data_IF_025178794097
#
_entry.id   IF_025178794097
#
_cell.length_a   1.000
_cell.length_b   1.000
_cell.length_c   1.000
_cell.angle_alpha   90.00
_cell.angle_beta   90.00
_cell.angle_gamma   90.00
#
_symmetry.space_group_name_H-M   'P 1'
#
loop_
_entity.id
_entity.type
_entity.pdbx_description
1 polymer ?
#
# COMPACT_ATOMS: atom_id res chain seq x y z
N UNK A 1 -5.65 2.89 5.25
CA UNK A 1 -4.52 3.46 3.84
C UNK A 1 -3.36 2.82 3.44
N UNK A 2 -2.98 3.31 2.37
CA UNK A 2 -2.19 2.52 2.03
C UNK A 2 -0.52 3.13 1.94
N UNK A 3 0.82 2.36 2.44
CA UNK A 3 1.68 3.25 3.16
C UNK A 3 2.53 3.04 1.91
N UNK A 4 3.48 3.69 1.63
CA UNK A 4 4.29 3.73 0.93
C UNK A 4 5.71 3.20 1.99
N UNK A 5 6.66 2.55 0.24
CA UNK A 5 7.58 1.72 1.55
C UNK A 5 8.43 2.22 2.70
N UNK A 6 9.01 3.57 2.39
CA UNK A 6 9.65 4.55 3.16
C UNK A 6 8.95 4.18 4.54
N UNK A 7 7.45 4.87 4.20
CA UNK A 7 6.50 4.39 5.56
C UNK A 7 6.45 3.79 6.24
N UNK A 8 6.60 2.59 5.70
CA UNK A 8 6.28 1.14 6.20
C UNK A 8 7.66 0.84 7.24
N UNK A 9 8.55 1.01 6.61
CA UNK A 9 10.00 1.29 7.27
C UNK A 9 10.52 2.21 7.83
N UNK A 10 9.72 3.14 7.89
CA UNK A 10 9.61 4.22 9.54
C UNK A 10 8.70 3.49 10.98
N UNK A 11 7.58 2.53 10.16
CA UNK A 11 6.95 1.46 11.10
C UNK A 11 7.70 0.60 11.72
N UNK A 12 8.44 0.12 10.72
CA UNK A 12 9.54 -1.08 11.25
C UNK A 12 10.32 -0.58 12.22
N UNK A 13 11.11 0.28 11.87
CA UNK A 13 12.03 0.99 13.02
C UNK A 13 11.16 1.35 14.47
N UNK A 14 10.21 1.79 14.66
CA UNK A 14 9.17 2.04 15.71
C UNK A 14 8.57 0.91 16.39
N UNK A 15 9.17 -0.27 15.79
CA UNK A 15 8.90 -1.27 16.54
C UNK A 15 10.15 -2.52 16.04
N UNK A 16 11.31 -2.33 16.21
CA UNK A 16 12.79 -2.78 16.20
C UNK A 16 12.90 -3.52 15.20
N UNK A 17 11.92 -3.81 13.97
CA UNK A 17 12.26 -4.41 13.10
C UNK A 17 13.31 -3.63 12.06
N UNK A 18 14.69 -4.53 11.90
CA UNK A 18 16.03 -3.85 11.34
C UNK A 18 15.31 -4.14 9.93
N UNK A 19 15.77 -2.78 9.07
CA UNK A 19 16.10 -2.33 7.85
C UNK A 19 17.08 -1.30 7.44
N UNK A 20 17.29 -1.57 5.88
CA UNK A 20 18.50 -0.83 5.99
C UNK A 20 18.43 0.45 5.67
N UNK A 21 19.71 1.71 6.30
CA UNK A 21 19.83 2.86 6.24
C UNK A 21 19.41 3.37 4.94
N UNK A 22 18.46 4.03 5.10
CA UNK A 22 17.71 4.33 3.96
C UNK A 22 16.91 5.58 3.74
N UNK A 23 16.82 6.94 2.95
CA UNK A 23 16.73 8.91 3.46
C UNK A 23 15.07 8.59 1.83
N UNK A 24 14.44 9.40 1.82
CA UNK A 24 13.63 9.56 1.08
C UNK A 24 13.69 10.47 0.54
N UNK A 25 13.75 11.52 -0.57
CA UNK A 25 13.55 12.65 -1.31
C UNK A 25 12.65 12.97 -2.00
N UNK A 26 12.14 13.88 -2.87
CA UNK A 26 10.89 14.61 -3.68
C UNK A 26 11.80 15.06 -5.13
N UNK A 27 12.37 15.49 -4.88
CA UNK A 27 13.39 16.21 -5.59
C UNK A 27 14.86 16.09 -6.05
N UNK A 28 15.53 16.58 -6.56
CA UNK A 28 16.74 16.19 -7.05
C UNK A 28 17.96 16.61 -6.16
N UNK A 29 17.59 17.57 -5.43
CA UNK A 29 18.31 18.59 -5.16
C UNK A 29 18.50 18.57 -3.79
N UNK A 30 17.61 17.76 -2.92
CA UNK A 30 17.54 17.22 -1.78
C UNK A 30 17.88 15.11 -1.86
N UNK A 31 17.99 15.06 -3.14
CA UNK A 31 18.56 13.94 -3.18
C UNK A 31 19.64 13.80 -3.52
N UNK A 32 20.44 14.42 -4.12
CA UNK A 32 21.83 15.01 -4.12
C UNK A 32 22.24 15.30 -2.80
N UNK A 33 22.02 15.89 -1.72
CA UNK A 33 22.30 15.73 -0.08
C UNK A 33 22.17 14.24 0.52
N UNK A 34 21.06 13.80 -0.02
CA UNK A 34 21.23 12.18 0.70
C UNK A 34 21.70 11.06 0.08
N UNK A 35 22.60 11.11 -0.93
CA UNK A 35 23.32 10.50 -1.45
C UNK A 35 24.67 10.48 -0.72
N UNK A 36 25.10 12.01 -0.82
CA UNK A 36 26.53 12.15 -0.29
C UNK A 36 26.50 11.20 1.50
N UNK A 37 25.24 11.91 1.94
CA UNK A 37 24.86 11.20 3.79
C UNK A 37 24.39 9.53 3.34
N UNK A 38 24.36 8.90 2.88
CA UNK A 38 24.36 7.67 2.70
C UNK A 38 25.31 6.80 2.20
N UNK A 39 25.75 7.44 1.13
CA UNK A 39 27.65 7.05 0.60
C UNK A 39 26.90 6.28 -0.35
N UNK A 40 27.98 6.07 -1.59
CA UNK A 40 27.65 5.15 -2.68
C UNK A 40 27.93 3.53 -1.81
N UNK A 41 28.04 2.21 -2.58
CA UNK A 41 26.32 2.24 -3.19
C UNK A 41 25.57 1.71 -2.36
N UNK A 42 24.48 2.45 -3.18
CA UNK A 42 23.14 2.63 -3.03
C UNK A 42 22.08 1.90 -4.07
N UNK A 43 20.72 1.64 -3.58
CA UNK A 43 19.55 1.30 -4.35
C UNK A 43 19.11 2.39 -4.53
N UNK A 44 18.53 2.79 -5.87
CA UNK A 44 17.36 3.80 -6.12
C UNK A 44 15.87 3.33 -6.31
N UNK A 45 14.54 3.52 -5.08
CA UNK A 45 13.81 2.83 -4.97
C UNK A 45 12.36 3.87 -5.44
N UNK A 46 11.19 3.71 -6.51
CA UNK A 46 10.42 4.09 -7.04
C UNK A 46 9.22 4.02 -5.35
N UNK A 47 8.89 5.43 -5.41
CA UNK A 47 7.57 4.98 -3.72
C UNK A 47 6.37 5.24 -4.68
N UNK A 48 5.89 4.45 -4.78
CA UNK A 48 4.15 4.43 -5.48
C UNK A 48 3.45 3.16 -4.80
N UNK A 49 2.26 3.76 -4.32
CA UNK A 49 1.36 2.76 -3.43
C UNK A 49 0.76 1.12 -4.54
N UNK A 50 1.83 0.71 -5.51
CA UNK A 50 1.41 -0.45 -6.00
C UNK A 50 2.84 -0.97 -5.95
N UNK A 51 2.51 -2.82 -5.81
CA UNK A 51 3.68 -3.67 -6.11
C UNK A 51 3.86 -3.58 -8.08
N UNK A 52 4.90 -4.54 -7.67
CA UNK A 52 5.53 -4.17 -9.43
C UNK A 52 6.91 -3.59 -9.50
N UNK A 53 7.46 -2.81 -8.82
CA UNK A 53 8.43 -1.65 -8.95
C UNK A 53 9.41 -2.30 -9.82
N UNK A 54 10.25 -3.47 -8.92
CA UNK A 54 11.34 -3.88 -10.12
C UNK A 54 11.23 -4.51 -11.27
N UNK A 55 10.26 -5.32 -11.39
CA UNK A 55 9.68 -5.55 -12.84
C UNK A 55 9.17 -4.11 -14.01
N UNK A 56 9.01 -3.09 -13.17
CA UNK A 56 8.70 -1.98 -13.92
C UNK A 56 10.22 -1.30 -14.32
N UNK A 57 11.12 -1.85 -13.71
CA UNK A 57 12.58 -1.16 -13.56
C UNK A 57 12.48 0.49 -12.72
N UNK A 58 11.50 0.50 -11.39
CA UNK A 58 11.37 1.62 -10.80
C UNK A 58 12.25 1.29 -9.46
N UNK A 59 13.11 0.27 -9.76
CA UNK A 59 14.78 -0.37 -8.66
C UNK A 59 15.62 -0.21 -9.61
N UNK A 60 16.40 0.78 -9.05
CA UNK A 60 17.76 0.98 -9.69
C UNK A 60 19.14 0.66 -8.89
N UNK A 61 19.98 -0.38 -9.12
CA UNK A 61 21.62 0.05 -8.34
C UNK A 61 21.73 1.61 -8.58
N UNK A 62 22.60 1.81 -8.18
CA UNK A 62 23.32 2.95 -8.25
C UNK A 62 24.97 3.15 -7.57
N UNK A 63 26.08 3.13 -8.20
CA UNK A 63 27.33 2.75 -7.90
C UNK A 63 28.42 3.87 -7.79
N UNK A 64 27.66 5.17 -8.37
CA UNK A 64 28.34 6.62 -8.49
C UNK A 64 27.53 7.59 -8.36
N UNK A 65 27.90 8.63 -8.29
CA UNK A 65 27.10 9.87 -8.72
C UNK A 65 26.82 10.25 -10.02
N UNK A 66 27.89 9.97 -11.37
CA UNK A 66 27.00 9.90 -12.49
C UNK A 66 26.12 9.17 -13.01
N UNK A 67 25.78 8.17 -12.29
CA UNK A 67 24.71 6.79 -12.46
C UNK A 67 23.60 7.46 -11.71
N UNK A 68 23.68 8.23 -10.43
CA UNK A 68 22.99 8.90 -9.80
C UNK A 68 21.82 10.04 -10.14
N UNK A 69 22.81 10.94 -11.22
CA UNK A 69 22.07 12.35 -11.81
C UNK A 69 21.57 11.59 -13.02
N UNK A 70 21.55 10.60 -13.55
CA UNK A 70 21.00 9.53 -14.54
C UNK A 70 19.83 9.32 -13.78
N UNK A 71 19.56 8.36 -12.72
CA UNK A 71 19.07 7.29 -12.38
C UNK A 71 17.64 8.01 -11.93
N UNK A 72 18.12 8.97 -10.88
CA UNK A 72 17.34 9.81 -10.18
C UNK A 72 15.86 10.19 -10.56
N UNK A 73 16.50 11.27 -12.00
CA UNK A 73 15.53 11.67 -12.53
C UNK A 73 14.38 10.99 -13.14
N UNK A 74 14.72 9.67 -13.76
CA UNK A 74 14.16 8.49 -14.40
C UNK A 74 12.97 8.18 -13.60
N UNK A 75 13.56 7.66 -12.35
CA UNK A 75 13.00 6.87 -11.54
C UNK A 75 11.79 8.16 -10.71
N UNK A 76 11.94 9.43 -10.84
CA UNK A 76 11.15 10.32 -10.01
C UNK A 76 10.10 10.40 -11.25
N UNK A 77 10.38 10.46 -12.22
CA UNK A 77 9.59 10.84 -13.27
C UNK A 77 8.84 9.71 -14.11
N UNK A 78 8.88 8.32 -13.67
CA UNK A 78 8.23 7.12 -13.80
C UNK A 78 7.14 7.19 -13.42
N UNK A 79 6.17 6.60 -14.07
CA UNK A 79 4.40 5.96 -13.59
C UNK A 79 4.11 4.72 -13.80
N UNK A 80 4.23 3.87 -12.85
CA UNK A 80 3.75 2.39 -12.65
C UNK A 80 2.87 2.35 -12.58
N UNK A 81 2.06 1.79 -13.32
CA UNK A 81 0.63 0.73 -12.90
C UNK A 81 -0.14 2.00 -13.24
N UNK A 82 0.05 2.96 -13.71
CA UNK A 82 -1.20 4.57 -13.81
C UNK A 82 -0.38 5.30 -12.62
N UNK A 83 0.49 4.66 -11.09
CA UNK A 83 0.79 5.76 -10.57
C UNK A 83 1.67 6.72 -10.70
N UNK A 84 2.07 7.58 -10.36
CA UNK A 84 2.96 8.58 -10.55
C UNK A 84 4.11 8.33 -9.35
N UNK A 85 5.43 8.25 -9.35
CA UNK A 85 6.04 8.15 -8.38
C UNK A 85 6.49 9.45 -7.57
N UNK A 86 6.18 9.51 -6.39
CA UNK A 86 5.48 10.54 -5.19
C UNK A 86 7.04 11.04 -4.66
N UNK A 87 7.95 10.03 -4.53
CA UNK A 87 9.13 10.02 -4.17
C UNK A 87 10.04 9.07 -4.17
N UNK A 88 11.34 9.44 -4.38
CA UNK A 88 12.40 8.75 -4.53
C UNK A 88 13.21 8.18 -3.08
N UNK A 89 13.51 6.89 -2.51
CA UNK A 89 14.02 6.03 -1.41
C UNK A 89 15.78 5.92 -1.95
N UNK A 90 16.26 6.27 -1.47
CA UNK A 90 17.69 5.84 -1.34
C UNK A 90 17.92 5.14 -0.10
N UNK A 91 18.71 3.78 -0.69
CA UNK A 91 18.92 3.02 0.39
C UNK A 91 20.13 2.19 -0.28
N UNK A 92 20.46 1.83 1.15
CA UNK A 92 22.39 1.22 1.38
C UNK A 92 21.67 -0.31 0.96
N UNK A 93 23.15 -0.66 -0.33
CA UNK A 93 23.35 -2.05 -0.53
C UNK A 93 23.66 -2.82 0.96
N UNK A 94 22.50 -3.70 0.70
CA UNK A 94 22.83 -4.58 1.92
C UNK A 94 23.49 -6.35 1.22
N UNK A 95 24.15 -7.06 1.86
CA UNK A 95 24.27 -8.30 1.43
C UNK A 95 23.81 -8.96 2.07
N UNK A 96 23.60 -10.41 1.61
CA UNK A 96 22.35 -11.23 2.11
C UNK A 96 22.45 -12.29 1.17
N UNK A 97 22.19 -13.44 2.57
CA UNK A 97 22.37 -14.79 1.46
C UNK A 97 21.28 -15.35 1.14
N UNK A 98 19.98 -15.17 1.73
CA UNK A 98 18.66 -15.39 1.43
C UNK A 98 17.68 -14.67 1.86
N UNK A 99 16.50 -14.97 0.82
CA UNK A 99 15.21 -13.91 0.60
C UNK A 99 13.96 -14.81 1.07
N UNK A 100 13.45 -14.24 1.74
CA UNK A 100 11.77 -14.87 2.06
C UNK A 100 10.97 -13.87 2.03
N UNK A 101 9.64 -14.70 1.88
CA UNK A 101 8.21 -13.75 2.05
C UNK A 101 8.15 -14.05 3.49
N UNK A 102 7.50 -12.96 3.72
CA UNK A 102 6.81 -12.96 5.28
C UNK A 102 5.26 -12.01 5.53
N UNK A 103 3.97 -12.25 5.69
CA UNK A 103 3.13 -11.47 5.68
C UNK A 103 2.51 -11.91 6.83
N UNK A 104 1.27 -10.67 7.34
CA UNK A 104 0.30 -11.35 8.18
C UNK A 104 -1.02 -10.25 7.72
N UNK A 105 -2.14 -10.83 7.12
CA UNK A 105 -3.10 -9.74 6.95
C UNK A 105 -4.29 -10.46 7.53
N UNK A 106 -5.70 -9.78 7.47
CA UNK A 106 -6.98 -9.69 7.50
C UNK A 106 -7.41 -10.99 6.54
N UNK A 107 -7.30 -11.88 7.32
CA UNK A 107 -8.29 -13.49 6.12
C UNK A 107 -10.37 -13.01 6.40
N UNK A 108 -10.67 -12.08 5.65
CA UNK A 108 -12.11 -12.06 5.40
C UNK A 108 -12.76 -12.96 5.50
N UNK A 109 -12.44 -13.86 4.62
CA UNK A 109 -13.27 -15.26 4.89
C UNK A 109 -13.22 -16.57 5.84
N UNK A 110 -12.02 -16.17 6.74
CA UNK A 110 -11.89 -16.70 8.06
C UNK A 110 -12.38 -16.18 9.49
N UNK A 111 -12.28 -14.78 9.03
CA UNK A 111 -12.97 -14.12 9.94
C UNK A 111 -11.73 -13.42 10.92
N UNK A 112 -10.48 -14.23 10.74
CA UNK A 112 -9.07 -14.27 11.17
C UNK A 112 -8.09 -13.13 11.05
N UNK A 113 -6.93 -13.11 11.30
CA UNK A 113 -5.45 -12.88 11.29
C UNK A 113 -5.06 -13.84 10.35
N UNK A 114 -4.06 -14.15 9.58
CA UNK A 114 -3.58 -15.31 8.57
C UNK A 114 -1.63 -14.96 8.34
N UNK A 115 -1.01 -15.54 8.59
CA UNK A 115 0.12 -15.57 8.13
C UNK A 115 0.44 -15.88 6.90
N UNK A 116 1.00 -15.99 6.01
CA UNK A 116 1.56 -16.32 4.87
C UNK A 116 3.30 -16.25 5.25
N UNK A 117 4.11 -17.18 5.28
CA UNK A 117 5.14 -17.14 4.65
C UNK A 117 5.84 -18.07 3.94
N UNK A 118 7.28 -18.33 2.95
CA UNK A 118 7.72 -18.93 2.13
C UNK A 118 9.31 -18.68 2.17
N UNK A 119 10.09 -20.20 1.87
CA UNK A 119 11.72 -19.87 1.25
C UNK A 119 11.64 -18.87 0.45
N UNK A 120 10.67 -18.63 -0.13
CA UNK A 120 10.92 -18.06 -1.86
C UNK A 120 10.25 -16.58 -1.91
N UNK A 121 11.13 -15.66 -0.89
CA UNK A 121 10.97 -13.92 -1.54
C UNK A 121 11.48 -13.19 -2.47
N UNK A 122 11.03 -12.36 -2.66
CA UNK A 122 11.64 -11.39 -3.91
C UNK A 122 10.51 -11.89 -4.78
N UNK A 123 9.90 -12.17 -5.09
CA UNK A 123 8.89 -12.72 -5.93
C UNK A 123 7.21 -12.38 -5.64
N UNK A 124 6.66 -12.57 -6.44
CA UNK A 124 5.02 -12.88 -6.36
C UNK A 124 4.39 -14.17 -5.48
N UNK A 125 4.00 -13.49 -4.34
CA UNK A 125 3.61 -14.59 -3.16
C UNK A 125 2.64 -15.83 -3.77
N UNK A 126 1.47 -15.31 -4.89
CA UNK A 126 0.55 -16.06 -5.40
C UNK A 126 0.76 -16.64 -6.54
N UNK A 127 2.02 -16.85 -6.65
CA UNK A 127 2.99 -17.72 -8.07
C UNK A 127 3.55 -19.05 -7.27
N UNK A 128 3.71 -18.89 -5.56
CA UNK A 128 5.00 -19.54 -5.19
C UNK A 128 3.76 -20.69 -4.66
N UNK A 129 4.20 -21.99 -4.44
CA UNK A 129 3.86 -23.32 -4.10
C UNK A 129 3.69 -23.66 -3.00
N UNK A 130 5.35 -23.41 -2.56
CA UNK A 130 5.04 -24.56 -0.94
C UNK A 130 5.39 -22.76 0.05
N UNK A 131 4.10 -22.31 -0.24
CA UNK A 131 4.52 -21.27 0.87
C UNK A 131 3.44 -21.75 2.32
N UNK A 132 3.34 -21.70 3.84
CA UNK A 132 3.28 -21.85 4.53
C UNK A 132 2.13 -20.79 5.14
N UNK A 133 0.51 -21.21 5.36
CA UNK A 133 -0.39 -20.52 5.94
C UNK A 133 -0.81 -20.82 7.34
N UNK A 134 -1.19 -19.95 7.67
CA UNK A 134 -1.29 -20.28 9.56
C UNK A 134 -2.13 -18.94 9.88
N UNK A 135 -3.51 -19.15 10.62
CA UNK A 135 -4.51 -18.56 10.85
C UNK A 135 -4.24 -19.07 12.47
N UNK A 136 -4.04 -17.20 12.64
CA UNK A 136 -3.76 -17.03 14.36
C UNK A 136 -4.83 -15.60 14.89
N UNK A 137 -5.98 -16.09 14.77
CA UNK A 137 -6.88 -15.58 15.05
C UNK A 137 -7.11 -14.12 15.17
N UNK A 138 -6.86 -13.58 16.31
CA UNK A 138 -7.04 -12.02 16.31
C UNK A 138 -5.51 -11.40 16.32
N UNK A 139 -4.84 -12.11 15.91
CA UNK A 139 -3.81 -11.69 15.34
C UNK A 139 -2.44 -11.83 16.12
N UNK A 140 -2.63 -12.61 17.82
CA UNK A 140 -1.60 -13.00 18.55
C UNK A 140 -0.51 -13.73 18.08
N UNK A 141 0.62 -13.77 17.83
CA UNK A 141 1.37 -14.66 17.57
C UNK A 141 2.50 -14.88 18.42
N UNK A 142 1.76 -16.26 18.84
CA UNK A 142 3.26 -16.64 20.42
C UNK A 142 4.66 -17.33 19.43
N UNK A 143 5.37 -17.32 20.57
CA UNK A 143 6.81 -17.86 20.25
C UNK A 143 6.76 -19.39 19.52
N UNK A 144 5.82 -19.99 20.36
CA UNK A 144 5.59 -21.58 19.59
C UNK A 144 4.71 -21.48 18.08
N UNK A 145 4.11 -20.90 17.12
CA UNK A 145 3.58 -20.48 16.62
C UNK A 145 4.47 -19.95 15.27
N UNK A 146 5.23 -19.11 16.15
CA UNK A 146 6.27 -18.56 14.97
C UNK A 146 7.42 -19.42 14.94
N UNK A 147 7.85 -20.26 15.68
CA UNK A 147 8.75 -21.52 15.66
C UNK A 147 8.39 -22.34 14.59
N UNK A 148 7.08 -22.89 15.07
CA UNK A 148 6.42 -23.74 13.77
C UNK A 148 6.61 -23.26 12.62
N UNK A 149 6.06 -22.31 12.34
CA UNK A 149 6.21 -21.51 10.86
C UNK A 149 7.35 -21.68 10.33
N UNK A 150 8.53 -20.94 11.02
CA UNK A 150 9.84 -21.15 11.14
C UNK A 150 10.56 -21.93 10.24
N UNK A 151 10.17 -23.40 11.22
CA UNK A 151 10.78 -24.83 10.51
C UNK A 151 9.88 -24.86 9.18
N UNK A 152 8.67 -24.62 9.12
CA UNK A 152 8.02 -25.30 7.87
C UNK A 152 8.35 -24.35 7.04
N UNK A 153 9.04 -23.64 6.87
CA UNK A 153 9.37 -22.97 5.41
C UNK A 153 11.24 -23.33 5.73
N UNK A 154 11.44 -23.96 6.53
CA UNK A 154 12.79 -24.23 6.39
C UNK A 154 13.92 -23.49 6.72
N UNK A 155 13.52 -22.45 7.72
CA UNK A 155 15.00 -21.57 8.73
C UNK A 155 15.57 -22.17 9.45
N UNK A 156 17.08 -22.03 9.07
CA UNK A 156 18.11 -22.18 9.52
C UNK A 156 18.48 -21.88 10.92
N UNK A 157 18.63 -23.49 11.65
CA UNK A 157 18.87 -23.08 13.46
C UNK A 157 19.14 -21.59 13.68
N UNK A 158 20.47 -21.21 13.33
CA UNK A 158 20.82 -19.68 13.51
C UNK A 158 19.90 -18.56 13.57
N UNK A 159 19.21 -18.36 12.47
CA UNK A 159 18.33 -17.66 11.81
C UNK A 159 16.76 -17.88 12.40
N UNK A 160 16.04 -18.66 13.36
CA UNK A 160 14.97 -19.46 14.05
C UNK A 160 14.74 -17.98 14.89
N UNK A 161 15.83 -18.06 15.86
CA UNK A 161 15.41 -17.00 16.89
C UNK A 161 15.51 -15.43 15.87
N UNK A 162 15.85 -14.88 15.18
CA UNK A 162 15.39 -13.74 14.24
C UNK A 162 14.45 -13.95 13.61
N UNK A 163 13.60 -14.87 12.94
CA UNK A 163 12.70 -15.00 12.56
C UNK A 163 11.62 -15.01 13.55
N UNK A 164 11.65 -15.70 14.45
CA UNK A 164 10.68 -15.77 15.70
C UNK A 164 10.35 -14.32 16.17
N UNK A 165 11.30 -13.36 16.67
CA UNK A 165 11.56 -12.04 17.17
C UNK A 165 10.48 -10.96 15.96
N UNK A 166 11.00 -11.02 14.65
CA UNK A 166 10.38 -10.39 13.51
C UNK A 166 9.22 -10.58 13.18
N UNK A 167 8.75 -12.10 13.21
CA UNK A 167 7.62 -12.16 13.04
C UNK A 167 6.37 -11.74 14.51
N UNK A 168 6.85 -11.95 15.92
CA UNK A 168 6.17 -11.47 16.49
C UNK A 168 6.03 -9.83 16.95
N UNK A 169 6.98 -9.22 16.54
CA UNK A 169 6.70 -7.64 16.09
C UNK A 169 6.23 -7.07 15.15
N UNK A 170 6.01 -7.96 13.76
CA UNK A 170 5.12 -7.74 13.34
C UNK A 170 3.61 -7.78 13.29
N UNK A 171 3.33 -9.39 14.09
CA UNK A 171 2.47 -9.31 14.72
C UNK A 171 1.47 -7.98 16.11
N UNK A 172 3.11 -7.59 16.43
CA UNK A 172 2.44 -6.95 17.42
C UNK A 172 1.59 -4.80 16.75
N UNK A 173 2.83 -5.55 15.45
CA UNK A 173 2.68 -4.00 14.68
C UNK A 173 0.99 -4.22 13.82
N UNK A 174 0.98 -5.19 13.31
CA UNK A 174 -0.44 -5.18 12.56
C UNK A 174 -1.67 -5.00 13.51
N UNK A 175 -1.89 -5.67 15.00
CA UNK A 175 -2.69 -5.47 15.92
C UNK A 175 -2.60 -4.07 16.55
N UNK A 176 -1.74 -3.20 17.14
CA UNK A 176 -1.64 -2.23 17.73
C UNK A 176 -1.98 -1.01 16.15
N UNK A 177 -1.84 -1.60 15.12
CA UNK A 177 -2.12 -0.47 13.59
C UNK A 177 -3.01 -0.76 13.17
N UNK A 178 -3.58 -1.65 13.83
CA UNK A 178 -5.29 -2.32 12.88
C UNK A 178 -4.90 -2.41 11.83
N UNK A 179 -4.01 -3.07 11.34
CA UNK A 179 -3.33 -3.03 9.71
C UNK A 179 -3.96 -4.41 9.03
N UNK A 180 -4.83 -4.51 8.18
CA UNK A 180 -4.90 -5.19 6.89
C UNK A 180 -4.04 -5.84 6.24
N UNK A 181 -2.89 -5.59 6.25
CA UNK A 181 -1.87 -5.94 5.90
C UNK A 181 -0.52 -5.70 6.50
N UNK A 182 0.26 -6.31 6.79
CA UNK A 182 1.95 -6.18 6.75
C UNK A 182 2.43 -7.06 6.52
N UNK A 183 3.05 -6.68 5.38
CA UNK A 183 4.20 -7.12 4.29
C UNK A 183 5.40 -7.01 4.50
N UNK A 184 6.23 -8.23 4.35
CA UNK A 184 7.92 -8.12 4.33
C UNK A 184 8.39 -8.78 2.76
N UNK A 185 8.63 -8.18 2.14
CA UNK A 185 9.05 -9.04 0.60
C UNK A 185 10.03 -8.13 -0.19
N UNK A 186 11.33 -8.52 0.29
CA UNK A 186 11.48 -9.79 1.15
C UNK A 186 12.22 -9.60 2.20
N UNK A 187 12.12 -10.16 3.18
CA UNK A 187 12.95 -10.35 4.28
C UNK A 187 14.12 -11.08 3.83
N UNK A 188 15.14 -10.62 4.30
CA UNK A 188 16.72 -11.19 3.96
C UNK A 188 17.29 -11.68 5.41
N UNK A 189 18.17 -13.14 4.82
CA UNK A 189 18.76 -13.74 5.98
C UNK A 189 20.40 -12.79 5.81
N UNK A 190 20.91 -12.23 6.62
CA UNK A 190 22.27 -12.16 6.40
C UNK A 190 23.40 -12.83 7.08
N UNK A 191 24.36 -12.93 6.45
CA UNK A 191 25.53 -14.07 6.71
C UNK A 191 25.61 -14.40 8.12
N UNK A 192 25.40 -13.78 9.42
CA UNK A 192 25.80 -14.14 10.60
C UNK A 192 24.11 -14.74 10.84
N UNK A 193 23.53 -15.19 10.21
CA UNK A 193 21.80 -14.94 10.73
C UNK A 193 20.65 -14.59 11.07
N UNK A 194 21.22 -13.33 11.14
CA UNK A 194 20.31 -12.56 11.48
C UNK A 194 19.23 -12.11 9.83
N UNK A 195 18.21 -11.35 10.54
CA UNK A 195 17.53 -10.44 9.26
C UNK A 195 16.95 -9.07 9.66
N UNK A 196 16.77 -9.10 8.36
CA UNK A 196 16.47 -7.75 7.59
C UNK A 196 15.45 -7.22 6.82
N UNK A 197 14.29 -6.36 6.99
CA UNK A 197 13.20 -6.28 5.90
C UNK A 197 14.20 -4.97 4.99
N UNK A 198 13.96 -6.40 3.60
CA UNK A 198 14.33 -5.18 2.78
C UNK A 198 13.57 -4.42 1.71
N UNK A 199 11.94 -4.73 1.96
CA UNK A 199 10.69 -4.20 1.38
C UNK A 199 9.90 -3.85 2.82
N UNK A 200 8.81 -2.84 2.34
CA UNK A 200 7.63 -3.27 3.46
C UNK A 200 6.67 -2.79 2.66
N UNK A 201 5.45 -3.59 2.91
CA UNK A 201 4.34 -2.94 2.39
C UNK A 201 3.12 -3.14 3.73
N UNK A 202 2.30 -2.27 4.22
CA UNK A 202 1.61 -2.16 5.00
C UNK A 202 0.01 -1.30 4.52
N UNK A 203 -0.94 -1.85 4.67
CA UNK A 203 -2.45 -1.55 4.67
C UNK A 203 -3.04 -1.44 6.16
N UNK A 204 -3.67 -0.03 6.02
CA UNK A 204 -4.12 0.43 8.01
C UNK A 204 -5.80 -0.09 7.46
N UNK A 205 -6.28 -0.25 8.36
CA UNK A 205 -7.89 -0.08 8.11
C UNK A 205 -8.79 1.45 7.90
N UNK A 206 -9.27 2.29 6.62
CA UNK A 206 -9.29 3.36 6.93
C UNK A 206 -10.48 3.66 7.93
N UNK A 207 -11.22 2.58 8.37
CA UNK A 207 -12.26 2.87 9.59
C UNK A 207 -11.29 3.60 11.00
N UNK A 208 -10.32 2.83 11.15
CA UNK A 208 -9.65 3.47 12.30
C UNK A 208 -8.88 4.25 12.23
N UNK A 209 -8.08 4.91 11.14
CA UNK A 209 -7.45 6.06 11.21
C UNK A 209 -7.78 7.03 11.94
N UNK A 210 -8.89 7.45 12.30
CA UNK A 210 -9.44 8.78 12.76
C UNK A 210 -8.62 8.45 14.34
N UNK A 211 -8.14 7.18 15.08
CA UNK A 211 -7.86 6.78 16.10
C UNK A 211 -6.00 6.78 15.95
N UNK A 212 -5.89 6.81 15.24
CA UNK A 212 -4.93 6.79 15.42
C UNK A 212 -3.70 7.99 14.22
N UNK A 213 -3.41 8.65 15.10
CA UNK A 213 -3.16 10.08 15.03
C UNK A 213 -1.83 10.13 14.56
N UNK A 214 -1.13 9.43 14.60
CA UNK A 214 0.61 9.47 14.24
C UNK A 214 0.96 8.63 12.70
N UNK A 215 -0.70 8.14 12.13
CA UNK A 215 -0.31 7.92 10.81
C UNK A 215 -1.11 8.98 10.21
N UNK A 216 -1.62 9.39 10.95
CA UNK A 216 -1.86 10.55 9.69
C UNK A 216 -0.82 11.97 8.46
N UNK A 217 0.55 11.85 9.34
CA UNK A 217 1.15 12.23 8.42
C UNK A 217 1.85 11.32 7.06
N UNK A 218 1.32 9.97 6.87
CA UNK A 218 1.19 9.62 5.70
C UNK A 218 0.08 9.34 4.68
N UNK A 219 -1.35 10.19 5.35
CA UNK A 219 -2.16 10.42 4.79
C UNK A 219 -2.17 11.21 3.91
N UNK A 220 -1.62 10.98 2.28
CA UNK A 220 -1.76 11.55 1.09
C UNK A 220 -2.92 11.21 0.38
N UNK A 221 -3.89 12.02 0.28
CA UNK A 221 -5.10 12.66 -0.67
C UNK A 221 -5.04 13.62 -1.67
N UNK A 222 -5.35 13.60 -2.51
CA UNK A 222 -5.91 14.58 -3.51
C UNK A 222 -6.67 15.47 -2.91
N UNK A 223 -6.52 16.60 -2.95
CA UNK A 223 -7.76 17.96 -2.91
C UNK A 223 -8.89 17.33 -3.56
N UNK A 224 -8.98 16.17 -3.84
CA UNK A 224 -10.71 16.21 -4.49
C UNK A 224 -11.12 14.97 -3.92
N UNK A 225 -10.30 13.95 -3.35
CA UNK A 225 -10.18 13.25 -1.97
C UNK A 225 -10.96 13.36 -0.96
N UNK A 226 -9.97 14.60 -0.53
CA UNK A 226 -10.37 15.31 0.97
C UNK A 226 -11.82 16.11 0.37
N UNK A 227 -11.99 16.87 -0.31
CA UNK A 227 -13.42 17.24 -0.35
C UNK A 227 -14.67 16.33 -0.58
N UNK A 228 -14.28 15.51 -1.36
CA UNK A 228 -15.33 14.01 -1.47
C UNK A 228 -15.47 13.63 0.46
N UNK A 229 -14.46 13.12 0.89
CA UNK A 229 -15.07 12.94 2.24
C UNK A 229 -14.98 13.92 3.41
N UNK A 230 -14.92 15.51 3.15
CA UNK A 230 -15.21 16.21 3.80
C UNK A 230 -16.69 16.43 3.45
N UNK A 231 -16.92 16.16 2.40
CA UNK A 231 -18.97 16.42 1.67
C UNK A 231 -19.41 15.16 2.44
N UNK A 232 -19.16 13.93 2.65
CA UNK A 232 -19.82 12.86 2.66
C UNK A 232 -19.71 11.71 2.03
N UNK A 233 -19.29 12.22 1.13
CA UNK A 233 -19.48 11.27 -0.59
C UNK A 233 -18.34 10.59 -1.10
N UNK A 234 -17.96 9.37 -0.85
CA UNK A 234 -17.01 8.23 -1.85
C UNK A 234 -17.17 8.57 -3.28
N UNK A 235 -15.73 9.17 -3.45
CA UNK A 235 -15.59 9.54 -4.56
C UNK A 235 -14.26 8.59 -5.42
N UNK A 236 -14.54 7.75 -6.93
CA UNK A 236 -13.09 7.46 -7.46
C UNK A 236 -13.20 7.76 -8.73
N UNK A 237 -11.81 7.93 -9.26
CA UNK A 237 -12.06 8.67 -10.36
C UNK A 237 -11.27 7.17 -11.52
N UNK A 238 -12.28 7.63 -12.86
CA UNK A 238 -12.13 6.26 -13.71
C UNK A 238 -11.66 7.19 -15.10
N UNK A 239 -11.04 6.15 -16.02
CA UNK A 239 -10.65 6.63 -17.33
C UNK A 239 -11.77 6.90 -18.53
N UNK A 240 -12.69 6.94 -17.98
CA UNK A 240 -13.79 7.47 -18.97
C UNK A 240 -14.36 8.68 -18.92
N UNK A 241 -15.35 8.95 -19.61
CA UNK A 241 -16.73 10.11 -20.13
C UNK A 241 -17.90 10.69 -19.43
N UNK A 242 -18.38 9.34 -18.64
CA UNK A 242 -19.72 9.61 -17.82
C UNK A 242 -19.66 9.78 -16.74
N UNK A 243 -20.04 10.79 -15.74
CA UNK A 243 -19.73 10.41 -14.12
C UNK A 243 -21.13 9.67 -13.90
N UNK A 244 -20.98 8.82 -12.61
CA UNK A 244 -22.11 7.79 -12.23
C UNK A 244 -22.04 8.52 -10.70
N UNK A 245 -23.08 8.96 -10.34
CA UNK A 245 -23.81 9.31 -9.02
C UNK A 245 -24.70 7.93 -8.69
N UNK A 246 -24.94 7.83 -7.37
CA UNK A 246 -25.90 7.07 -6.65
C UNK A 246 -26.03 6.86 -5.11
N UNK A 247 -26.71 6.77 -4.76
CA UNK A 247 -26.89 6.85 -3.26
C UNK A 247 -27.29 5.34 -2.56
N UNK A 248 -26.14 5.01 -2.62
CA UNK A 248 -25.47 3.47 -2.19
C UNK A 248 -24.43 2.91 -2.86
N UNK A 249 -23.08 2.13 -2.34
CA UNK A 249 -22.00 2.06 -3.27
C UNK A 249 -22.74 0.57 -4.12
N UNK A 250 -23.40 -0.15 -3.68
CA UNK A 250 -24.12 -1.52 -4.31
C UNK A 250 -24.15 -1.35 -5.80
N UNK A 251 -25.49 0.22 -5.81
CA UNK A 251 -26.30 0.28 -6.55
C UNK A 251 -25.20 1.55 -7.44
N UNK A 252 -24.35 2.04 -6.92
CA UNK A 252 -23.33 2.96 -7.91
C UNK A 252 -22.51 1.70 -8.66
N UNK A 253 -22.30 0.44 -8.46
CA UNK A 253 -21.38 -0.21 -8.48
C UNK A 253 -22.20 -1.08 -9.89
N UNK A 254 -23.58 -1.49 -9.63
CA UNK A 254 -24.54 -1.88 -10.92
C UNK A 254 -24.43 -1.23 -11.74
N UNK A 255 -24.93 0.53 -10.96
CA UNK A 255 -24.92 1.21 -12.35
C UNK A 255 -23.89 1.37 -13.70
N UNK A 256 -22.34 1.39 -12.78
CA UNK A 256 -21.05 1.62 -13.72
C UNK A 256 -20.83 0.08 -14.75
N UNK A 257 -21.29 -1.56 -13.97
CA UNK A 257 -21.80 -2.62 -14.48
C UNK A 257 -22.66 -2.48 -15.43
N UNK A 258 -23.87 -2.11 -15.81
CA UNK A 258 -25.00 -1.36 -16.79
C UNK A 258 -24.54 -0.66 -17.63
N UNK A 259 -23.83 0.44 -17.53
CA UNK A 259 -22.55 1.07 -18.45
C UNK A 259 -21.85 0.64 -19.14
N UNK A 260 -21.02 0.26 -18.86
CA UNK A 260 -19.98 -0.79 -18.83
C UNK A 260 -20.52 -1.90 -20.47
N UNK A 261 -21.77 -2.56 -19.77
CA UNK A 261 -22.02 -3.46 -20.46
C UNK A 261 -22.91 -3.12 -22.02
N UNK A 262 -23.19 -1.78 -21.93
CA UNK A 262 -23.72 -1.30 -22.84
C UNK A 262 -22.67 -0.15 -23.87
N UNK A 263 -21.48 -0.52 -23.39
CA UNK A 263 -20.57 0.55 -24.63
C UNK A 263 -20.26 1.19 -23.94
N UNK A 264 -20.32 2.05 -22.63
CA UNK A 264 -20.05 3.48 -21.92
C UNK A 264 -18.93 3.40 -21.20
N UNK A 265 -18.03 4.12 -20.88
CA UNK A 265 -16.66 4.58 -19.98
C UNK A 265 -17.27 5.30 -18.87
N UNK A 266 -17.49 4.67 -17.55
CA UNK A 266 -17.53 5.49 -16.44
C UNK A 266 -16.28 6.34 -16.18
N UNK A 267 -16.35 7.30 -16.12
CA UNK A 267 -15.21 8.90 -15.52
C UNK A 267 -15.00 8.72 -14.36
N UNK A 268 -15.83 7.86 -13.08
CA UNK A 268 -16.05 8.30 -11.60
C UNK A 268 -17.23 7.25 -11.42
N UNK A 269 -16.51 6.77 -9.95
CA UNK A 269 -17.50 6.16 -9.40
C UNK A 269 -17.97 7.07 -7.96
N UNK A 270 -19.48 7.68 -7.86
CA UNK A 270 -19.41 8.59 -6.87
C UNK A 270 -20.87 8.43 -5.60
N UNK A 271 -20.78 7.62 -4.79
CA UNK A 271 -21.36 7.24 -3.53
C UNK A 271 -22.12 8.40 -2.86
N UNK A 272 -23.16 8.82 -2.99
CA UNK A 272 -23.70 9.97 -1.59
C UNK A 272 -24.07 9.61 -0.49
N UNK A 273 -23.85 8.50 -0.65
CA UNK A 273 -24.60 7.88 0.71
C UNK A 273 -26.25 7.90 0.67
N UNK A 274 -26.51 6.61 1.70
CA UNK A 274 -28.13 6.10 1.91
C UNK A 274 -28.83 7.49 2.52
N UNK A 275 -28.57 8.56 2.81
CA UNK A 275 -28.59 9.83 3.80
C UNK A 275 -28.29 11.11 2.90
N UNK A 276 -28.44 10.86 1.58
CA UNK A 276 -28.19 12.12 0.66
C UNK A 276 -28.81 13.42 1.10
N UNK A 277 -28.34 14.91 1.11
CA UNK A 277 -28.88 15.61 1.48
C UNK A 277 -28.86 16.45 -0.22
N UNK A 278 -29.31 17.69 -0.37
CA UNK A 278 -29.58 18.41 -1.43
C UNK A 278 -28.50 19.21 -1.31
N UNK A 279 -27.52 19.81 -0.67
CA UNK A 279 -26.35 19.99 -0.64
C UNK A 279 -24.94 19.14 -0.79
N UNK A 280 -25.73 17.58 -0.42
CA UNK A 280 -24.35 16.70 -0.79
C UNK A 280 -24.14 16.48 -2.09
N UNK A 281 -25.80 16.13 -2.94
CA UNK A 281 -25.61 16.22 -4.45
C UNK A 281 -25.50 17.61 -5.43
N UNK A 282 -25.35 18.69 -4.57
CA UNK A 282 -24.89 19.68 -5.25
C UNK A 282 -23.59 19.85 -5.40
N UNK A 283 -22.59 19.60 -4.20
CA UNK A 283 -21.56 19.53 -4.10
C UNK A 283 -21.02 18.46 -4.89
N UNK A 284 -21.21 17.01 -4.95
CA UNK A 284 -20.70 16.35 -5.84
C UNK A 284 -20.78 16.83 -7.20
N UNK A 285 -21.99 17.53 -7.86
CA UNK A 285 -21.76 17.87 -9.32
C UNK A 285 -21.14 18.66 -9.37
N UNK A 286 -20.90 19.63 -8.51
CA UNK A 286 -19.66 21.02 -8.26
C UNK A 286 -18.50 20.22 -9.07
N UNK A 287 -18.10 19.49 -8.45
CA UNK A 287 -16.83 18.59 -8.18
C UNK A 287 -16.86 17.97 -9.35
N UNK A 288 -17.90 17.00 -9.83
CA UNK A 288 -17.92 16.39 -11.81
C UNK A 288 -17.89 17.24 -12.20
N UNK A 289 -18.17 18.76 -11.95
CA UNK A 289 -17.96 20.25 -13.12
C UNK A 289 -16.96 20.15 -14.12
N UNK A 290 -15.52 20.21 -12.20
CA UNK A 290 -13.91 20.77 -12.88
C UNK A 290 -13.51 19.07 -13.35
N UNK A 291 -14.28 17.96 -13.59
CA UNK A 291 -13.76 17.00 -14.19
C UNK A 291 -13.32 17.27 -15.60
N UNK A 292 -12.42 17.27 -16.51
CA UNK A 292 -12.45 17.66 -17.85
C UNK A 292 -12.69 16.68 -19.15
N UNK A 293 -12.73 15.43 -18.46
CA UNK A 293 -13.04 14.21 -19.34
C UNK A 293 -14.32 13.89 -19.46
N UNK A 294 -15.16 14.42 -17.87
CA UNK A 294 -16.26 14.20 -17.97
C UNK A 294 -17.17 14.48 -19.22
N UNK A 295 -18.02 14.27 -20.09
CA UNK A 295 -19.37 14.33 -20.91
C UNK A 295 -20.66 14.17 -20.70
N UNK A 296 -21.30 13.52 -20.03
CA UNK A 296 -22.25 13.30 -19.67
C UNK A 296 -22.15 12.98 -17.71
N UNK A 297 -23.65 13.09 -17.52
CA UNK A 297 -23.55 12.73 -15.71
C UNK A 297 -24.96 12.03 -15.56
N UNK A 298 -24.66 10.87 -15.36
CA UNK A 298 -25.66 9.46 -15.19
C UNK A 298 -26.26 9.43 -13.69
N UNK A 299 -27.21 10.01 -12.99
CA UNK A 299 -27.72 9.91 -11.96
C UNK A 299 -28.42 8.83 -11.68
N UNK A 300 -28.47 7.59 -11.08
CA UNK A 300 -29.52 6.49 -10.44
C UNK A 300 -29.48 6.38 -8.91
N UNK A 301 -30.26 7.16 -8.23
CA UNK A 301 -30.81 7.41 -7.13
C UNK A 301 -31.73 6.18 -7.12
N UNK A 302 -32.22 5.27 -5.69
CA UNK A 302 -32.75 4.42 -5.36
C UNK A 302 -33.30 5.04 -3.96
N UNK A 303 -34.94 5.61 -4.00
CA UNK A 303 -35.43 6.46 -3.04
C UNK A 303 -35.86 5.38 -2.30
N UNK A 304 -36.07 5.72 -0.73
CA UNK A 304 -36.26 5.80 0.62
C UNK A 304 -36.70 6.19 1.21
N UNK A 305 -35.90 6.27 2.79
CA UNK A 305 -36.95 7.35 3.45
C UNK A 305 -36.33 9.19 3.35
N UNK A 306 -35.45 9.21 2.28
CA UNK A 306 -35.08 10.74 2.05
C UNK A 306 -36.12 10.79 0.71
N UNK A 307 -36.82 12.20 0.94
CA UNK A 307 -37.63 12.39 -0.41
C UNK A 307 -36.59 13.09 -1.41
N UNK A 308 -36.87 12.32 -2.31
CA UNK A 308 -35.83 12.98 -3.60
C UNK A 308 -36.38 13.55 -4.61
N UNK A 309 -35.78 15.21 -4.30
CA UNK A 309 -36.43 16.05 -5.15
C UNK A 309 -35.42 15.83 -6.31
N UNK A 310 -36.13 15.35 -7.51
CA UNK A 310 -35.37 15.54 -8.67
C UNK A 310 -36.29 16.96 -9.14
#
# INVERSE_FOLDING_TARGET
>A
MRLLEYQAKELFKEYDIRVPDSIASKDIESGRKDAEKIGYPFVIKAQVPVGGRGKAGGIQKCHNEDEFELKYPQVLNMSIKGEKTRAVLLEKMSEYEKEIYLSLFLNRSKRCYTIIASAEGGVEIESVKDQVIREVGSGDVTKKVAEEVAKEIGIGENSITHFVDILQKLSKLTVEKEAELTEINPLVILKDGSMMALDGKIMTDDNSNFRHKELEKYHEQTDLEKKAEESGFSLVELDGNIAVIGNGAGLVMSTLDMLTDNGGKAACFLDVGGTATEESVYEALTLISKMKNVKAVLVNLYGGIVKQLL
#
